data_IF_511175988269
#
_entry.id   IF_511175988269
#
_cell.length_a   1.000
_cell.length_b   1.000
_cell.length_c   1.000
_cell.angle_alpha   90.00
_cell.angle_beta   90.00
_cell.angle_gamma   90.00
#
_symmetry.space_group_name_H-M   'P 1'
#
loop_
_entity.id
_entity.type
_entity.pdbx_description
1 polymer ?
#
# COMPACT_ATOMS: atom_id res chain seq x y z
N UNK A 1 -42.06 10.96 -8.58
CA UNK A 1 -41.77 11.41 -9.18
C UNK A 1 -40.20 12.49 -8.36
N UNK A 2 -39.61 13.11 -9.37
CA UNK A 2 -38.65 13.81 -9.15
C UNK A 2 -38.13 14.79 -8.42
N UNK A 3 -37.10 15.10 -8.02
CA UNK A 3 -36.70 16.71 -8.23
C UNK A 3 -36.41 17.78 -6.41
N UNK A 4 -35.73 17.54 -6.00
CA UNK A 4 -34.38 18.50 -5.78
C UNK A 4 -34.59 19.37 -4.59
N UNK A 5 -32.89 19.80 -3.94
CA UNK A 5 -32.47 20.91 -3.80
C UNK A 5 -32.74 21.39 -2.34
N UNK A 6 -31.69 20.64 -1.13
CA UNK A 6 -30.87 21.83 -0.60
C UNK A 6 -29.58 21.52 -0.26
N UNK A 7 -28.35 21.66 -1.23
CA UNK A 7 -27.28 21.86 -0.04
C UNK A 7 -26.80 22.93 0.94
N UNK A 8 -26.21 22.69 2.63
CA UNK A 8 -26.11 23.57 3.17
C UNK A 8 -24.30 23.07 2.78
N UNK A 9 -23.84 24.04 2.14
CA UNK A 9 -22.09 24.42 2.63
C UNK A 9 -22.39 24.94 4.22
N UNK A 10 -21.57 24.27 5.06
CA UNK A 10 -21.05 25.27 6.63
C UNK A 10 -19.46 24.87 5.89
N UNK A 11 -18.94 26.53 5.54
CA UNK A 11 -17.09 26.93 5.88
C UNK A 11 -16.88 27.25 6.91
N UNK A 12 -15.85 27.28 7.74
CA UNK A 12 -14.92 27.88 8.12
C UNK A 12 -14.91 28.74 9.37
N UNK A 13 -13.91 27.78 10.67
CA UNK A 13 -13.26 28.84 11.21
C UNK A 13 -12.03 28.34 11.22
N UNK A 14 -10.41 28.74 10.56
CA UNK A 14 -9.16 29.03 10.96
C UNK A 14 -8.82 27.81 11.81
N UNK A 15 -7.31 27.55 10.70
CA UNK A 15 -5.79 27.05 11.47
C UNK A 15 -6.03 25.80 11.13
N UNK A 16 -5.16 25.19 10.50
CA UNK A 16 -5.04 23.83 10.18
C UNK A 16 -4.96 23.11 8.74
N UNK A 17 -3.86 23.27 7.57
CA UNK A 17 -4.44 23.06 5.88
C UNK A 17 -4.03 21.38 6.53
N UNK A 18 -5.48 21.00 5.73
CA UNK A 18 -5.83 19.45 5.55
C UNK A 18 -6.07 19.81 3.95
N UNK A 19 -5.57 19.60 3.09
CA UNK A 19 -5.57 19.46 1.93
C UNK A 19 -6.03 17.77 1.57
N UNK A 20 -7.63 17.87 1.52
CA UNK A 20 -7.35 16.39 1.34
C UNK A 20 -7.79 16.29 -0.33
N UNK A 21 -6.82 15.77 -0.42
CA UNK A 21 -6.71 14.71 -2.38
C UNK A 21 -7.75 13.24 -2.40
N UNK A 22 -8.95 13.25 -2.05
CA UNK A 22 -9.70 12.15 -2.51
C UNK A 22 -9.35 12.13 -4.02
N UNK A 23 -8.35 11.45 -4.28
CA UNK A 23 -8.45 10.90 -5.88
C UNK A 23 -8.97 9.19 -5.79
N UNK A 24 -10.18 9.35 -6.62
CA UNK A 24 -10.84 8.34 -7.36
C UNK A 24 -10.31 6.94 -7.06
N UNK A 25 -10.55 6.76 -5.75
CA UNK A 25 -10.10 4.89 -5.46
C UNK A 25 -11.77 3.96 -5.21
N UNK A 26 -11.94 2.80 -6.08
CA UNK A 26 -12.92 2.38 -6.03
C UNK A 26 -13.55 2.15 -4.77
N UNK A 27 -14.93 1.85 -4.51
CA UNK A 27 -15.58 2.24 -3.26
C UNK A 27 -14.83 1.50 -2.28
N UNK A 28 -14.28 1.92 -1.32
CA UNK A 28 -13.99 1.74 -0.11
C UNK A 28 -15.51 1.15 0.39
N UNK A 29 -15.11 -0.33 0.74
CA UNK A 29 -16.42 -0.70 1.89
C UNK A 29 -16.12 -0.02 2.85
N UNK A 30 -17.32 0.50 3.39
CA UNK A 30 -17.68 1.54 4.49
C UNK A 30 -17.11 0.80 5.94
N UNK A 31 -17.32 -0.55 6.15
CA UNK A 31 -16.03 -1.30 7.18
C UNK A 31 -15.17 -1.51 7.12
N UNK A 32 -14.39 -1.49 5.62
CA UNK A 32 -12.62 -1.28 5.50
C UNK A 32 -12.19 -0.27 5.89
N UNK A 33 -11.42 -0.27 7.26
CA UNK A 33 -10.44 1.13 7.88
C UNK A 33 -9.24 0.56 6.78
N UNK A 34 -9.07 1.81 6.28
CA UNK A 34 -7.86 1.81 5.76
C UNK A 34 -6.27 2.23 6.67
N UNK A 35 -5.68 1.32 6.85
CA UNK A 35 -4.43 1.50 7.61
C UNK A 35 -3.48 2.28 6.74
N UNK A 36 -3.06 3.62 7.91
CA UNK A 36 -2.17 4.46 6.92
C UNK A 36 -0.32 4.28 7.56
N UNK A 37 0.56 4.69 6.93
CA UNK A 37 1.62 4.54 6.71
C UNK A 37 2.03 5.48 7.76
N UNK A 38 3.60 5.51 8.02
CA UNK A 38 3.62 7.16 8.82
C UNK A 38 3.79 8.45 7.98
N UNK A 39 3.38 8.67 6.61
CA UNK A 39 3.29 9.84 6.14
C UNK A 39 1.80 10.03 5.55
N UNK A 40 1.02 9.45 6.01
CA UNK A 40 -0.24 9.24 6.09
C UNK A 40 -1.03 8.82 4.71
N UNK A 41 -0.31 8.12 4.02
CA UNK A 41 -0.50 7.41 2.97
C UNK A 41 -1.32 5.85 3.11
N UNK A 42 -2.12 5.56 2.64
CA UNK A 42 -2.73 4.24 2.40
C UNK A 42 -2.00 3.18 2.39
N UNK A 43 -1.75 1.91 3.75
CA UNK A 43 -0.84 1.50 3.65
C UNK A 43 -1.18 -0.06 2.91
N UNK A 44 -2.57 -0.37 3.37
CA UNK A 44 -3.14 -1.60 3.19
C UNK A 44 -4.77 -1.65 3.36
N UNK A 45 -5.60 -2.13 3.15
CA UNK A 45 -6.61 -2.42 3.56
C UNK A 45 -7.19 -3.84 3.31
N UNK A 46 -8.10 -4.86 3.67
CA UNK A 46 -9.00 -5.55 3.42
C UNK A 46 -9.27 -5.77 1.75
N UNK A 47 -9.28 -6.88 1.39
CA UNK A 47 -9.77 -7.15 0.09
C UNK A 47 -10.70 -8.23 -0.19
N UNK A 48 -12.10 -7.37 -0.82
CA UNK A 48 -12.95 -8.45 -1.19
C UNK A 48 -13.33 -8.48 -2.71
N UNK A 49 -12.65 -8.20 -3.51
CA UNK A 49 -12.98 -8.09 -4.83
C UNK A 49 -12.65 -10.14 -5.22
N UNK A 50 -12.72 -10.65 -6.33
CA UNK A 50 -12.00 -11.82 -7.20
C UNK A 50 -11.28 -12.18 -6.64
N UNK A 51 -11.26 -13.58 -6.54
CA UNK A 51 -10.92 -14.69 -5.30
C UNK A 51 -9.40 -14.67 -6.47
N UNK A 52 -9.31 -14.50 -7.71
CA UNK A 52 -7.88 -14.60 -8.49
C UNK A 52 -7.08 -13.48 -8.67
N UNK A 53 -7.97 -12.55 -8.14
CA UNK A 53 -7.10 -11.35 -8.65
C UNK A 53 -5.78 -11.01 -8.01
N UNK A 54 -4.59 -10.82 -7.96
CA UNK A 54 -3.20 -10.27 -7.13
C UNK A 54 -2.69 -9.48 -7.94
N UNK A 55 -2.86 -8.54 -9.22
CA UNK A 55 -2.76 -6.94 -9.04
C UNK A 55 -4.13 -6.61 -9.49
N UNK A 56 -4.28 -5.69 -8.86
CA UNK A 56 -6.17 -4.70 -8.95
C UNK A 56 -5.97 -3.84 -10.48
N UNK A 57 -6.53 -3.12 -10.59
CA UNK A 57 -6.75 -2.21 -11.96
C UNK A 57 -6.35 -1.16 -11.92
N UNK A 58 -6.13 -0.96 -10.43
CA UNK A 58 -5.84 0.47 -9.97
C UNK A 58 -3.92 0.48 -9.53
N UNK A 59 -3.61 -0.91 -9.94
CA UNK A 59 -2.38 -1.30 -9.79
C UNK A 59 -1.89 -1.76 -8.27
N UNK A 60 -2.76 -2.35 -7.38
CA UNK A 60 -2.42 -2.92 -6.04
C UNK A 60 -1.72 -4.00 -5.95
N UNK A 61 -1.26 -4.40 -5.04
CA UNK A 61 -0.94 -5.74 -5.14
C UNK A 61 -1.44 -6.43 -4.18
N UNK A 62 -2.11 -7.40 -4.30
CA UNK A 62 -3.08 -9.04 -3.77
C UNK A 62 -2.54 -9.60 -2.88
N UNK A 63 -1.90 -9.41 -1.48
CA UNK A 63 -1.46 -10.43 -1.12
C UNK A 63 -2.87 -11.80 0.04
N UNK A 64 -2.54 -12.59 -0.15
CA UNK A 64 -3.16 -13.27 0.63
C UNK A 64 -2.83 -14.38 2.01
N UNK A 65 -2.89 -14.38 2.98
CA UNK A 65 -2.81 -15.23 4.40
C UNK A 65 -1.68 -17.06 3.51
N UNK A 66 -2.84 -17.63 2.87
CA UNK A 66 -2.64 -18.87 1.92
C UNK A 66 -0.97 -18.76 1.78
N UNK A 67 -0.54 -17.21 0.85
CA UNK A 67 1.14 -17.37 0.57
C UNK A 67 1.42 -17.48 1.37
N UNK A 68 1.46 -17.36 2.67
CA UNK A 68 2.81 -18.08 3.92
C UNK A 68 2.91 -19.86 3.69
N UNK A 69 2.17 -20.57 3.28
CA UNK A 69 2.44 -22.15 2.82
C UNK A 69 2.48 -22.39 1.66
N UNK A 70 2.57 -21.20 0.60
CA UNK A 70 2.96 -21.71 -0.49
C UNK A 70 3.31 -20.32 -1.17
N UNK A 71 4.53 -19.68 -1.17
CA UNK A 71 4.95 -18.73 -2.02
C UNK A 71 4.92 -18.33 -2.87
N UNK A 72 5.15 -19.49 -4.07
CA UNK A 72 4.61 -19.39 -5.38
C UNK A 72 3.62 -18.43 -6.15
N UNK A 73 2.84 -18.34 -5.54
CA UNK A 73 1.40 -17.46 -6.04
C UNK A 73 1.81 -15.60 -5.45
N UNK A 74 2.87 -15.97 -4.00
CA UNK A 74 2.59 -14.64 -3.79
C UNK A 74 4.02 -13.81 -4.90
N UNK A 75 4.65 -14.72 -4.76
CA UNK A 75 6.20 -14.30 -5.95
C UNK A 75 6.15 -14.12 -7.18
N UNK A 76 4.66 -14.42 -7.43
CA UNK A 76 3.90 -14.56 -9.14
C UNK A 76 3.52 -12.85 -9.76
N UNK A 77 2.58 -12.98 -8.15
CA UNK A 77 1.98 -11.97 -7.71
C UNK A 77 3.32 -10.43 -7.82
N UNK A 78 3.87 -10.73 -7.14
CA UNK A 78 5.02 -9.70 -7.01
C UNK A 78 5.58 -9.56 -8.28
N UNK A 79 6.18 -10.43 -8.82
CA UNK A 79 6.88 -10.15 -9.87
C UNK A 79 5.85 -9.22 -11.50
N UNK A 80 4.70 -9.71 -11.12
CA UNK A 80 3.30 -9.16 -12.12
C UNK A 80 3.22 -7.88 -11.58
N UNK A 81 3.15 -7.54 -10.37
CA UNK A 81 2.86 -5.98 -10.01
C UNK A 81 3.95 -5.62 -10.43
N UNK A 82 5.08 -5.49 -10.12
CA UNK A 82 6.62 -4.63 -10.33
C UNK A 82 6.19 -4.83 -11.88
N UNK A 83 5.99 -5.39 -12.47
CA UNK A 83 5.96 -4.99 -14.45
C UNK A 83 4.69 -4.05 -14.58
N UNK A 84 3.91 -4.59 -13.60
CA UNK A 84 2.90 -3.46 -14.20
C UNK A 84 3.24 -1.65 -14.01
N UNK A 85 4.39 -1.52 -12.73
CA UNK A 85 4.37 -0.15 -12.62
C UNK A 85 6.06 -0.22 -12.68
N UNK A 86 6.80 -0.88 -13.56
CA UNK A 86 8.14 -1.04 -14.04
C UNK A 86 9.08 -0.55 -13.09
N UNK A 87 8.54 -1.21 -12.24
CA UNK A 87 9.86 -1.25 -10.39
C UNK A 87 10.60 -2.54 -11.22
N UNK A 88 11.96 -2.54 -10.94
CA UNK A 88 13.30 -2.97 -10.83
C UNK A 88 12.95 -4.04 -9.68
N UNK A 89 12.95 -5.53 -9.78
CA UNK A 89 13.27 -6.27 -8.50
C UNK A 89 14.68 -7.00 -8.43
N UNK A 90 16.10 -5.93 -9.28
CA UNK A 90 17.28 -6.28 -9.79
C UNK A 90 17.72 -6.38 -8.20
N UNK A 91 18.46 -7.51 -8.72
CA UNK A 91 19.05 -7.58 -6.95
C UNK A 91 18.22 -7.86 -6.05
N UNK A 92 17.22 -8.12 -5.39
CA UNK A 92 16.38 -8.62 -4.81
C UNK A 92 15.85 -9.87 -4.85
N UNK A 93 16.30 -10.69 -3.83
CA UNK A 93 16.04 -11.90 -3.40
C UNK A 93 14.01 -12.18 -3.45
N UNK A 94 13.29 -12.47 -4.11
CA UNK A 94 12.00 -12.71 -4.41
C UNK A 94 11.43 -12.73 -3.01
N UNK A 95 11.93 -13.92 -2.19
CA UNK A 95 11.25 -14.42 -1.02
C UNK A 95 11.30 -13.56 0.08
N UNK A 96 12.41 -12.97 -0.09
CA UNK A 96 13.32 -11.70 0.82
C UNK A 96 11.88 -10.93 0.77
N UNK A 97 11.24 -9.76 -0.51
CA UNK A 97 10.71 -8.92 -1.19
C UNK A 97 9.23 -9.39 -0.37
N UNK A 98 8.78 -10.66 -1.07
CA UNK A 98 7.46 -10.71 -0.56
C UNK A 98 7.18 -10.61 0.96
N UNK A 99 8.28 -11.25 2.24
CA UNK A 99 8.30 -11.37 3.24
C UNK A 99 8.15 -10.23 4.19
N UNK A 100 9.14 -9.15 3.10
CA UNK A 100 8.94 -7.62 3.85
C UNK A 100 7.10 -7.04 3.72
N UNK A 101 7.10 -7.28 2.13
CA UNK A 101 5.66 -6.63 2.05
C UNK A 101 4.77 -7.71 3.07
N UNK A 102 4.79 -8.92 3.29
CA UNK A 102 3.68 -9.77 3.78
C UNK A 102 3.77 -9.49 5.30
N UNK A 103 5.01 -9.43 6.00
CA UNK A 103 4.83 -9.14 7.28
C UNK A 103 4.80 -7.37 7.65
N UNK A 104 4.73 -6.94 6.63
CA UNK A 104 4.48 -5.42 7.05
C UNK A 104 2.78 -5.49 6.52
N UNK A 105 1.94 -6.18 6.13
CA UNK A 105 0.93 -5.97 5.88
C UNK A 105 -0.32 -7.33 6.25
N UNK A 106 -0.34 -8.51 6.20
CA UNK A 106 -1.00 -9.49 6.59
C UNK A 106 -0.88 -9.79 8.01
N UNK A 107 0.27 -9.46 8.86
CA UNK A 107 0.68 -9.90 10.02
C UNK A 107 -0.23 -8.55 10.95
N UNK A 108 -0.04 -7.44 10.46
CA UNK A 108 -0.94 -6.43 11.44
C UNK A 108 -2.38 -6.80 11.43
N UNK A 109 -2.63 -6.98 10.09
CA UNK A 109 -4.30 -6.97 9.64
C UNK A 109 -4.63 -8.39 10.48
N UNK A 110 -4.00 -9.27 10.81
CA UNK A 110 -4.18 -10.19 11.69
C UNK A 110 -4.14 -10.02 13.25
N UNK A 111 -3.47 -9.18 13.62
CA UNK A 111 -3.46 -8.43 15.16
C UNK A 111 -4.72 -7.82 15.28
N UNK A 112 -5.54 -7.42 14.17
CA UNK A 112 -6.54 -6.05 14.33
C UNK A 112 -7.92 -6.61 14.37
N UNK A 113 -7.49 -8.56 14.12
CA UNK A 113 -8.96 -9.47 14.09
C UNK A 113 -9.61 -8.70 15.62
N UNK A 114 -11.22 -8.78 15.84
CA UNK A 114 -11.43 -9.02 17.31
C UNK A 114 -11.53 -10.71 17.56
N UNK A 115 -11.54 -10.67 18.81
CA UNK A 115 -11.63 -12.11 19.66
C UNK A 115 -12.51 -13.11 19.13
N UNK A 116 -13.93 -12.49 17.92
CA UNK A 116 -14.78 -13.27 17.73
C UNK A 116 -14.93 -13.80 16.41
N UNK A 117 -13.78 -12.89 15.85
CA UNK A 117 -13.88 -12.75 14.32
C UNK A 117 -14.07 -14.11 13.57
N UNK A 118 -15.06 -14.70 12.48
CA UNK A 118 -15.12 -15.75 11.73
C UNK A 118 -13.35 -16.18 10.91
N UNK A 119 -12.74 -15.17 10.86
CA UNK A 119 -10.92 -15.41 10.66
C UNK A 119 -10.49 -15.94 11.09
N UNK A 120 -10.47 -15.93 12.59
CA UNK A 120 -9.43 -16.49 13.38
C UNK A 120 -9.44 -18.04 13.24
N UNK A 121 -10.48 -18.73 12.49
CA UNK A 121 -9.68 -20.21 12.14
C UNK A 121 -8.56 -20.11 11.31
N UNK A 122 -9.16 -18.82 9.83
CA UNK A 122 -7.88 -18.82 8.91
C UNK A 122 -6.35 -18.69 9.27
N UNK A 123 -5.91 -17.76 10.95
CA UNK A 123 -5.10 -17.23 11.46
C UNK A 123 -4.85 -18.53 11.70
N UNK A 124 -5.69 -19.32 13.01
CA UNK A 124 -4.95 -20.68 13.79
C UNK A 124 -4.29 -21.78 12.40
N UNK A 125 -4.79 -21.99 11.64
CA UNK A 125 -4.92 -22.78 10.03
C UNK A 125 -3.37 -22.36 9.27
N UNK A 126 -2.97 -20.92 9.57
CA UNK A 126 -1.68 -20.59 8.74
C UNK A 126 -0.35 -20.36 10.22
N UNK A 127 -0.93 -20.17 11.04
CA UNK A 127 0.07 -20.65 12.39
C UNK A 127 0.52 -22.19 12.33
N UNK A 128 -0.77 -22.78 12.25
CA UNK A 128 -0.07 -24.35 12.30
C UNK A 128 0.19 -25.27 11.10
N UNK A 129 0.89 -23.97 9.84
CA UNK A 129 0.95 -24.90 8.83
C UNK A 129 0.00 -25.71 8.24
N UNK A 130 -1.46 -25.55 8.53
CA UNK A 130 -2.53 -26.13 8.10
C UNK A 130 -3.11 -24.95 6.55
N UNK A 131 -3.75 -25.66 5.46
CA UNK A 131 -4.47 -25.49 4.69
C UNK A 131 -5.72 -24.94 4.80
N UNK A 132 -6.33 -23.49 4.77
CA UNK A 132 -7.51 -23.11 4.94
C UNK A 132 -8.55 -22.66 3.71
N UNK A 133 -10.18 -22.82 3.70
CA UNK A 133 -10.18 -22.36 2.56
C UNK A 133 -11.29 -20.89 2.85
N UNK A 134 -10.95 -20.25 3.84
CA UNK A 134 -11.17 -18.69 4.54
C UNK A 134 -10.23 -17.76 3.73
N UNK A 135 -11.06 -16.84 3.19
CA UNK A 135 -10.25 -16.05 2.28
C UNK A 135 -10.07 -14.65 3.13
N UNK A 136 -8.64 -14.53 3.32
CA UNK A 136 -7.85 -13.37 3.84
C UNK A 136 -6.92 -12.76 3.32
N UNK A 137 -7.63 -11.70 2.60
CA UNK A 137 -6.48 -11.30 1.47
C UNK A 137 -6.60 -9.67 2.10
N UNK A 138 -5.49 -8.70 1.76
CA UNK A 138 -5.10 -7.78 1.99
C UNK A 138 -4.55 -7.13 0.56
N UNK A 139 -5.07 -5.73 -0.12
CA UNK A 139 -4.53 -5.22 -1.03
C UNK A 139 -3.98 -3.88 -0.28
N UNK A 140 -2.66 -3.92 -1.08
CA UNK A 140 -1.18 -3.37 -0.61
C UNK A 140 -1.22 -2.26 -1.34
N UNK A 141 -1.34 -0.99 -0.55
CA UNK A 141 -1.31 0.42 -1.65
C UNK A 141 -0.02 0.30 -2.63
N UNK A 142 0.29 0.80 -4.16
CA UNK A 142 1.08 1.16 -4.83
C UNK A 142 2.80 1.81 -4.35
N UNK A 143 2.21 3.01 -3.36
CA UNK A 143 3.26 3.69 -2.93
C UNK A 143 3.34 3.12 -1.60
N UNK A 144 2.90 2.63 -0.95
CA UNK A 144 3.58 1.82 0.16
C UNK A 144 4.42 0.85 -0.16
N UNK A 145 3.91 -0.03 -1.47
CA UNK A 145 4.85 -1.38 -1.88
C UNK A 145 6.22 -0.97 -1.87
N UNK A 146 6.08 0.20 -2.86
CA UNK A 146 7.14 1.13 -3.31
C UNK A 146 8.27 1.81 -2.32
N UNK A 147 7.70 2.37 -1.31
CA UNK A 147 8.56 2.87 -0.36
C UNK A 147 8.89 1.63 0.45
N UNK A 148 8.05 0.48 0.75
CA UNK A 148 8.38 -0.24 1.59
C UNK A 148 9.22 -1.13 1.38
N UNK A 149 9.77 -1.37 0.08
CA UNK A 149 10.73 -2.09 -0.61
C UNK A 149 11.92 -1.42 -0.59
N UNK A 150 11.64 -0.21 -1.09
CA UNK A 150 13.08 0.70 -1.12
C UNK A 150 14.15 0.99 0.16
N UNK A 151 12.49 1.24 1.09
CA UNK A 151 13.37 1.32 2.68
C UNK A 151 14.10 0.14 3.20
N UNK A 152 13.31 -1.28 2.77
CA UNK A 152 14.25 -2.75 3.63
C UNK A 152 15.45 -2.87 2.64
N UNK A 153 15.42 -2.66 1.17
CA UNK A 153 16.41 -2.84 0.54
C UNK A 153 17.52 -2.40 0.28
N UNK A 154 16.97 -1.23 -0.18
CA UNK A 154 18.10 -0.04 -0.54
C UNK A 154 18.39 1.01 0.71
N UNK A 155 18.21 1.00 2.09
CA UNK A 155 18.45 1.28 2.92
C UNK A 155 19.40 0.86 3.37
N UNK A 156 19.35 1.85 5.00
CA UNK A 156 19.05 2.83 5.74
C UNK A 156 19.28 4.13 5.22
N UNK A 157 18.32 4.75 4.79
CA UNK A 157 18.88 6.13 4.34
C UNK A 157 19.16 7.03 5.80
N UNK A 158 19.81 7.88 5.58
CA UNK A 158 20.35 9.30 6.54
C UNK A 158 19.49 10.22 7.20
N UNK A 159 19.07 10.49 8.41
CA UNK A 159 17.81 11.30 8.88
C UNK A 159 18.00 12.35 8.63
N UNK A 160 18.53 12.88 7.61
CA UNK A 160 18.58 14.10 6.89
C UNK A 160 18.81 14.43 5.55
N UNK A 161 18.87 12.77 4.59
CA UNK A 161 18.97 12.92 3.25
C UNK A 161 17.34 12.06 2.71
N UNK A 162 16.20 12.66 2.19
CA UNK A 162 15.01 12.29 1.57
C UNK A 162 15.42 12.46 0.36
N UNK A 163 16.76 13.49 -0.19
CA UNK A 163 16.93 12.88 -1.66
C UNK A 163 17.67 11.78 -1.78
N UNK A 164 17.92 11.12 -0.92
CA UNK A 164 18.84 9.84 -1.20
C UNK A 164 17.78 8.80 -1.43
N UNK A 165 16.88 8.82 -0.33
CA UNK A 165 15.16 7.90 -0.28
C UNK A 165 14.74 8.16 -1.80
N UNK A 166 14.46 9.45 -2.20
CA UNK A 166 13.81 9.40 -3.75
C UNK A 166 14.68 9.09 -4.82
N UNK A 167 15.80 8.85 -4.67
CA UNK A 167 16.65 8.78 -5.63
C UNK A 167 16.55 6.84 -5.73
N UNK A 168 16.81 6.53 -4.24
CA UNK A 168 16.49 4.87 -4.77
C UNK A 168 15.09 4.89 -5.61
N UNK A 169 13.96 5.42 -5.09
CA UNK A 169 12.81 5.37 -5.04
C UNK A 169 12.83 5.41 -7.19
N UNK A 170 13.59 6.34 -7.36
CA UNK A 170 13.76 6.89 -9.04
C UNK A 170 14.58 5.61 -9.89
N UNK A 171 16.04 5.31 -9.19
CA UNK A 171 16.26 4.44 -9.81
C UNK A 171 15.61 2.94 -10.19
N UNK A 172 14.88 2.32 -8.83
CA UNK A 172 14.03 1.38 -8.66
C UNK A 172 12.59 1.52 -10.18
N UNK A 173 12.19 2.81 -10.32
CA UNK A 173 11.29 2.71 -11.09
C UNK A 173 11.52 3.14 -12.26
N UNK A 174 13.42 3.25 -13.19
CA UNK A 174 13.83 3.19 -14.31
C UNK A 174 13.25 4.75 -14.78
N UNK A 175 12.94 5.69 -13.76
CA UNK A 175 12.95 7.08 -13.98
C UNK A 175 13.89 8.00 -13.17
N UNK A 176 14.53 8.93 -14.40
CA UNK A 176 14.77 10.03 -13.35
C UNK A 176 13.86 10.87 -12.80
N UNK A 177 14.53 10.52 -12.02
CA UNK A 177 13.09 11.76 -10.51
C UNK A 177 13.56 13.16 -11.24
N UNK A 178 12.37 13.63 -11.20
CA UNK A 178 11.76 15.51 -10.69
C UNK A 178 10.92 15.55 -9.94
N UNK A 179 11.71 15.54 -8.45
CA UNK A 179 11.04 15.66 -7.42
C UNK A 179 10.23 17.08 -7.95
N UNK A 180 8.75 17.07 -7.42
CA UNK A 180 7.77 18.56 -7.89
C UNK A 180 8.54 19.68 -7.97
N UNK A 181 8.94 20.77 -9.35
CA UNK A 181 10.09 21.87 -9.19
C UNK A 181 9.64 22.52 -7.42
N UNK A 182 10.68 22.36 -7.11
CA UNK A 182 10.42 23.50 -5.25
C UNK A 182 10.30 24.72 -6.23
N UNK A 183 9.04 25.75 -5.65
CA UNK A 183 9.40 27.07 -6.12
C UNK A 183 10.43 28.06 -6.06
N UNK A 184 11.27 28.11 -7.22
CA UNK A 184 12.49 29.25 -7.14
C UNK A 184 12.43 30.60 -6.26
N UNK A 185 12.90 30.69 -5.12
CA UNK A 185 12.58 31.44 -4.61
C UNK A 185 13.08 32.48 -5.62
N UNK A 186 11.77 34.08 -5.30
CA UNK A 186 12.23 35.06 -6.69
C UNK A 186 13.47 35.96 -6.38
N UNK A 187 14.55 36.02 -6.77
CA UNK A 187 15.60 37.07 -6.34
C UNK A 187 14.94 38.14 -6.07
N UNK A 188 15.11 38.32 -5.09
CA UNK A 188 14.65 39.74 -4.41
C UNK A 188 15.80 40.62 -4.88
N UNK A 189 15.92 41.03 -6.17
CA UNK A 189 17.08 42.83 -6.18
C UNK A 189 16.42 43.51 -6.03
N UNK A 190 17.01 44.14 -4.80
CA UNK A 190 16.72 45.59 -4.39
C UNK A 190 18.16 45.68 -4.55
#
# INVERSE_FOLDING_TARGET
MEMLKSSTVSQLTTEGKIMILLLNSSPIDPNSIAQVSHDGTPAWVRYLGASNTRVTNDGHLVLDIRDALDESKGKAALRQWAATHRFSLEGLELRDAFYSLYFASIYPALAELPSGSPLLPAVAATLQRRKTNLDFRVRVHVDYAIQKLVMDFDGPFGEDTDDEFYAAISHRLGATYSPGSAPTPAENRG
#
